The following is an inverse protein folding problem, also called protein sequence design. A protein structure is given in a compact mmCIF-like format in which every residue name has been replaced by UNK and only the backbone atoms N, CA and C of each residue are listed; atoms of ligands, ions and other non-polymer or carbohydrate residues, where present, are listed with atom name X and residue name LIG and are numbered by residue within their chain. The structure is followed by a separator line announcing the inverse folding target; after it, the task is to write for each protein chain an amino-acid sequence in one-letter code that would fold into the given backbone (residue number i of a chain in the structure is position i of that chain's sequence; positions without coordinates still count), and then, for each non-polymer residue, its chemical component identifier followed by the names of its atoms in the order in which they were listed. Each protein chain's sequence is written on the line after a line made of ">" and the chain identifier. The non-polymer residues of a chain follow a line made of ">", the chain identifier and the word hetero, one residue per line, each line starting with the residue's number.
data_IF_128886790079
#
_entry.id   IF_128886790079
#
_cell.length_a   1.000
_cell.length_b   1.000
_cell.length_c   1.000
_cell.angle_alpha   90.00
_cell.angle_beta   90.00
_cell.angle_gamma   90.00
#
_symmetry.space_group_name_H-M   'P 1'
#
loop_
_entity.id
_entity.type
_entity.pdbx_description
1 polymer ?
#
# COMPACT_ATOMS: atom_id res chain seq x y z
N UNK A 1 -0.14 -11.63 13.42
CA UNK A 1 0.64 -12.28 12.65
C UNK A 1 1.95 -11.46 12.95
N UNK A 2 3.21 -12.27 12.96
CA UNK A 2 4.55 -11.69 12.85
C UNK A 2 4.58 -10.93 11.59
N UNK A 3 4.84 -9.78 11.37
CA UNK A 3 5.47 -8.74 10.44
C UNK A 3 7.05 -8.14 10.09
N UNK A 4 6.84 -8.60 8.85
CA UNK A 4 8.04 -7.54 8.56
C UNK A 4 7.95 -6.69 7.62
N UNK A 5 8.22 -5.53 7.57
CA UNK A 5 8.66 -4.23 6.36
C UNK A 5 9.77 -3.87 6.22
N UNK A 6 9.53 -3.83 4.74
CA UNK A 6 10.84 -3.26 4.04
C UNK A 6 10.65 -1.82 3.09
N UNK A 7 11.63 -0.77 3.40
CA UNK A 7 10.87 0.41 3.01
C UNK A 7 12.32 0.97 3.27
N UNK A 8 12.78 2.47 2.00
CA UNK A 8 13.54 3.40 2.00
C UNK A 8 14.35 3.80 3.21
N UNK A 9 15.81 3.92 3.52
CA UNK A 9 15.94 4.56 4.85
C UNK A 9 15.22 6.25 5.44
N UNK A 10 15.12 6.76 3.92
CA UNK A 10 14.87 8.04 3.76
C UNK A 10 13.06 7.95 4.50
N UNK A 11 12.53 6.99 5.11
CA UNK A 11 11.47 7.05 5.46
C UNK A 11 11.81 7.51 7.14
N UNK A 12 10.64 8.72 7.22
CA UNK A 12 10.71 9.24 9.07
C UNK A 12 11.03 8.66 9.87
N UNK A 13 11.61 9.12 10.69
CA UNK A 13 11.58 8.41 11.88
C UNK A 13 10.44 7.68 12.56
N UNK A 14 9.63 8.75 12.78
CA UNK A 14 8.39 8.50 13.85
C UNK A 14 7.56 7.49 13.18
N UNK A 15 7.53 7.05 11.96
CA UNK A 15 6.96 5.88 11.09
C UNK A 15 7.39 5.00 11.48
N UNK A 16 8.80 4.63 11.62
CA UNK A 16 9.69 3.42 11.84
C UNK A 16 9.13 3.30 13.15
N UNK A 17 9.06 4.48 13.92
CA UNK A 17 9.01 4.07 15.67
C UNK A 17 7.51 3.92 16.20
N UNK A 18 6.52 3.86 15.28
CA UNK A 18 5.10 3.91 15.26
C UNK A 18 4.92 1.89 15.17
N UNK A 19 6.04 1.58 13.82
CA UNK A 19 5.41 0.48 13.84
C UNK A 19 6.16 -0.60 14.19
N UNK A 20 7.32 -0.33 14.90
CA UNK A 20 8.47 -1.28 15.70
C UNK A 20 7.67 -1.02 17.11
N UNK A 21 6.65 -0.22 17.92
CA UNK A 21 5.71 -0.29 18.99
C UNK A 21 4.62 -1.02 18.56
N UNK A 22 4.42 -1.06 17.50
CA UNK A 22 3.25 -1.91 16.59
C UNK A 22 3.56 -3.64 16.63
N UNK A 23 4.82 -4.27 16.90
CA UNK A 23 5.53 -4.96 17.34
C UNK A 23 6.13 -5.45 15.59
N UNK A 24 6.30 -4.70 14.68
CA UNK A 24 6.72 -4.91 13.47
C UNK A 24 8.42 -5.14 13.16
N UNK A 25 8.56 -5.68 12.33
CA UNK A 25 10.29 -5.95 12.52
C UNK A 25 10.41 -4.98 10.86
N UNK A 26 11.27 -3.77 11.29
CA UNK A 26 11.45 -2.75 10.30
C UNK A 26 12.35 -2.91 9.32
N UNK A 27 12.90 -3.15 8.18
CA UNK A 27 14.07 -3.04 7.50
C UNK A 27 14.22 -2.11 6.64
N UNK A 28 14.74 -1.31 7.41
CA UNK A 28 15.45 0.08 5.78
C UNK A 28 16.31 -0.36 5.08
N UNK A 29 16.41 -0.23 4.25
CA UNK A 29 17.16 -0.35 2.74
C UNK A 29 17.57 0.73 1.69
N UNK A 30 18.36 1.10 1.19
CA UNK A 30 18.70 2.23 0.19
C UNK A 30 17.67 2.40 -0.71
N UNK A 31 17.98 3.68 -0.65
CA UNK A 31 16.51 4.29 -1.91
C UNK A 31 17.14 4.34 -3.70
N UNK A 32 17.27 3.15 -3.92
CA UNK A 32 17.60 3.06 -5.09
C UNK A 32 16.16 2.50 -6.65
N UNK A 33 16.73 3.18 -7.16
CA UNK A 33 15.53 2.78 -8.43
C UNK A 33 15.08 1.57 -8.64
N UNK A 34 13.49 0.76 -9.04
CA UNK A 34 12.69 -0.08 -8.87
C UNK A 34 13.51 -1.61 -9.55
N UNK A 35 14.13 -1.10 -10.39
CA UNK A 35 15.00 -2.46 -11.15
C UNK A 35 16.15 -3.19 -10.61
N UNK A 36 16.74 -1.98 -9.30
CA UNK A 36 18.21 -2.39 -8.21
C UNK A 36 17.45 -3.87 -7.37
N UNK A 37 17.90 -4.52 -7.28
CA UNK A 37 17.49 -6.01 -6.74
C UNK A 37 17.74 -5.62 -4.99
N UNK A 38 18.09 -4.44 -4.75
CA UNK A 38 18.00 -3.77 -3.44
C UNK A 38 16.39 -2.79 -3.07
N UNK A 39 16.07 -2.72 -3.95
CA UNK A 39 14.87 -1.72 -4.03
C UNK A 39 14.04 -2.30 -3.03
N UNK A 40 12.75 -1.66 -2.30
CA UNK A 40 12.42 -2.30 -1.01
C UNK A 40 11.18 -3.39 -1.58
N UNK A 41 10.34 -3.38 -2.04
CA UNK A 41 9.93 -4.06 -3.20
C UNK A 41 10.49 -5.34 -3.21
N UNK A 42 12.19 -5.53 -4.24
CA UNK A 42 12.61 -6.52 -4.48
C UNK A 42 13.21 -7.51 -3.21
N UNK A 43 13.23 -6.88 -2.15
CA UNK A 43 14.05 -7.09 -0.68
C UNK A 43 12.53 -8.01 -0.41
N UNK A 44 11.50 -7.49 -0.34
CA UNK A 44 10.20 -8.04 0.26
C UNK A 44 9.67 -9.29 -0.58
N UNK A 45 10.15 -9.35 -2.05
CA UNK A 45 9.76 -10.60 -2.75
C UNK A 45 10.83 -11.59 -2.53
N UNK A 46 11.68 -11.23 -2.47
CA UNK A 46 13.23 -12.32 -2.26
C UNK A 46 12.71 -13.06 -0.61
N UNK A 47 12.71 -11.84 0.44
CA UNK A 47 12.33 -12.41 1.37
C UNK A 47 11.11 -13.15 1.90
N UNK A 48 10.14 -12.63 1.00
CA UNK A 48 8.86 -13.67 0.96
C UNK A 48 9.25 -15.47 -0.16
N UNK A 49 9.71 -15.23 -0.58
CA UNK A 49 10.47 -16.50 -1.33
C UNK A 49 11.44 -17.44 -0.17
N UNK A 50 12.27 -16.69 0.11
CA UNK A 50 12.99 -17.50 0.98
C UNK A 50 12.36 -18.00 2.25
N UNK A 51 11.29 -17.59 2.64
CA UNK A 51 10.61 -17.90 3.67
C UNK A 51 9.47 -19.30 3.59
N UNK A 52 9.73 -20.06 2.40
CA UNK A 52 9.54 -21.51 2.18
C UNK A 52 7.78 -21.56 2.23
N UNK A 53 7.24 -20.50 1.46
CA UNK A 53 5.92 -20.34 2.01
C UNK A 53 5.03 -20.10 3.18
N UNK A 54 6.12 -19.80 4.21
CA UNK A 54 5.17 -19.43 5.47
C UNK A 54 5.18 -17.94 5.47
N UNK A 55 5.38 -17.15 4.67
CA UNK A 55 5.33 -16.16 4.72
C UNK A 55 4.09 -15.37 3.22
N UNK A 56 3.07 -14.71 3.72
CA UNK A 56 2.25 -14.11 2.50
C UNK A 56 2.81 -12.76 2.00
N UNK A 57 2.80 -12.29 1.28
CA UNK A 57 4.02 -11.57 0.70
C UNK A 57 2.15 -10.47 0.32
N UNK A 58 2.07 -9.51 0.59
CA UNK A 58 0.50 -8.77 0.64
C UNK A 58 0.63 -7.54 -0.66
N UNK A 59 1.77 -7.37 -0.97
CA UNK A 59 1.85 -6.75 -2.37
C UNK A 59 0.82 -5.73 -2.72
N UNK A 60 1.17 -4.48 -1.89
CA UNK A 60 0.24 -3.37 -2.33
C UNK A 60 0.23 -3.14 -4.01
N UNK A 61 0.87 -2.94 -4.64
CA UNK A 61 1.08 -2.54 -6.08
C UNK A 61 0.44 -3.26 -7.04
N UNK A 62 0.23 -5.08 -7.09
CA UNK A 62 -0.34 -5.82 -7.55
C UNK A 62 -1.33 -6.77 -7.11
N UNK A 63 -1.45 -6.11 -5.63
CA UNK A 63 -2.81 -6.72 -5.47
C UNK A 63 -4.26 -6.11 -5.60
N UNK A 64 -4.94 -6.55 -6.04
CA UNK A 64 -6.34 -6.06 -6.74
C UNK A 64 -7.27 -5.60 -5.26
N UNK A 65 -6.68 -5.92 -4.55
CA UNK A 65 -7.56 -6.13 -3.14
C UNK A 65 -7.28 -4.50 -2.70
N UNK A 66 -6.13 -3.72 -3.06
CA UNK A 66 -5.44 -2.65 -2.91
C UNK A 66 -6.92 -1.71 -3.42
N UNK A 67 -6.87 -1.35 -4.72
CA UNK A 67 -7.93 -0.99 -5.16
C UNK A 67 -9.63 -1.45 -5.05
N UNK A 68 -10.07 -2.55 -4.89
CA UNK A 68 -11.22 -2.86 -4.40
C UNK A 68 -11.75 -2.62 -3.35
N UNK A 69 -10.56 -2.48 -2.44
CA UNK A 69 -11.19 -1.75 -1.19
C UNK A 69 -11.59 -0.35 -1.17
N UNK A 70 -11.17 0.46 -1.74
CA UNK A 70 -11.63 1.92 -2.51
C UNK A 70 -12.89 1.64 -3.04
N UNK A 71 -13.31 0.78 -4.20
CA UNK A 71 -14.11 0.44 -4.70
C UNK A 71 -15.16 0.49 -3.94
N UNK A 72 -15.31 -0.84 -3.22
CA UNK A 72 -16.49 -1.10 -2.34
C UNK A 72 -16.82 -0.34 -0.97
N UNK A 73 -15.62 0.51 -0.24
CA UNK A 73 -15.72 1.27 0.59
C UNK A 73 -15.46 2.64 0.57
N UNK A 74 -14.10 2.84 -0.11
CA UNK A 74 -14.41 4.60 0.13
C UNK A 74 -14.96 5.44 -1.21
N UNK A 75 -15.37 4.82 -2.16
CA UNK A 75 -16.20 5.17 -2.99
C UNK A 75 -17.62 5.58 -2.75
N UNK A 76 -18.15 4.51 -2.26
CA UNK A 76 -19.20 4.27 -1.63
C UNK A 76 -20.00 5.11 -0.29
N UNK A 77 -18.57 5.54 0.36
CA UNK A 77 -18.77 6.44 1.68
C UNK A 77 -18.82 7.85 1.18
N UNK A 78 -17.79 8.41 -0.27
CA UNK A 78 -18.18 9.61 -0.58
C UNK A 78 -19.45 9.32 -0.90
N UNK A 79 -19.71 8.97 -2.14
CA UNK A 79 -21.31 9.29 -2.64
C UNK A 79 -22.63 9.35 -1.93
N UNK A 80 -22.53 8.52 -0.40
CA UNK A 80 -23.74 8.45 0.21
C UNK A 80 -23.14 9.66 1.39
N UNK A 81 -22.06 10.46 1.58
CA UNK A 81 -21.65 11.34 2.39
C UNK A 81 -21.82 12.88 1.44
N UNK A 82 -22.37 12.52 0.61
CA UNK A 82 -22.23 13.91 -0.73
C UNK A 82 -23.64 13.75 -1.08
N UNK A 83 -24.55 13.10 -1.19
CA UNK A 83 -26.05 12.34 -1.23
C UNK A 83 -26.09 12.36 -2.48
N UNK A 84 -25.21 12.00 -3.19
CA UNK A 84 -24.90 11.70 -4.83
C UNK A 84 -24.05 12.94 -5.88
N UNK A 85 -24.35 13.84 -4.98
CA UNK A 85 -24.00 15.05 -5.60
C UNK A 85 -22.04 15.55 -5.59
N UNK A 86 -21.75 14.93 -6.90
CA UNK A 86 -20.55 14.70 -6.89
C UNK A 86 -20.05 15.06 -7.84
N UNK A 87 -19.09 16.46 -8.66
CA UNK A 87 -19.17 17.42 -9.50
C UNK A 87 -17.84 16.66 -10.29
N UNK A 88 -16.54 16.05 -9.16
CA UNK A 88 -15.29 15.79 -9.93
C UNK A 88 -14.56 15.27 -8.24
N UNK A 89 -13.41 14.88 -8.86
CA UNK A 89 -12.74 13.59 -6.89
C UNK A 89 -11.09 14.05 -7.43
N UNK A 90 -10.47 13.89 -6.47
CA UNK A 90 -9.48 14.79 -6.59
C UNK A 90 -8.33 14.06 -5.13
N UNK A 91 -7.43 13.34 -5.57
CA UNK A 91 -6.53 12.45 -4.68
C UNK A 91 -4.98 12.59 -5.06
N UNK A 92 -3.75 12.48 -4.10
CA UNK A 92 -2.59 12.25 -4.58
C UNK A 92 -2.66 10.60 -4.78
N UNK A 93 -1.58 10.28 -5.62
CA UNK A 93 -1.68 9.02 -6.06
C UNK A 93 -0.17 8.45 -5.70
N UNK A 94 -0.07 7.46 -4.88
CA UNK A 94 1.29 6.50 -4.90
C UNK A 94 1.03 5.12 -6.07
N UNK A 95 0.41 4.09 -4.76
CA UNK A 95 -0.02 2.77 -5.36
C UNK A 95 -0.90 2.79 -6.98
N UNK A 96 -1.46 3.91 -6.93
CA UNK A 96 -3.01 4.35 -7.82
C UNK A 96 -3.82 3.59 -7.40
N UNK A 97 -4.30 2.58 -6.33
CA UNK A 97 -5.30 1.87 -5.86
C UNK A 97 -6.40 2.92 -5.46
N UNK A 98 -6.28 4.04 -4.48
CA UNK A 98 -7.58 4.69 -4.40
C UNK A 98 -8.00 5.81 -5.58
N UNK A 99 -7.07 6.51 -6.40
CA UNK A 99 -7.70 6.68 -7.71
C UNK A 99 -8.75 5.83 -7.92
N UNK A 100 -7.84 4.59 -8.55
CA UNK A 100 -8.71 3.86 -9.17
C UNK A 100 -9.87 3.21 -8.93
N UNK A 101 -9.84 3.02 -7.93
CA UNK A 101 -11.05 2.47 -6.53
C UNK A 101 -12.45 3.05 -6.93
N UNK A 102 -11.35 4.25 -6.38
CA UNK A 102 -12.83 5.29 -6.22
C UNK A 102 -13.52 5.66 -7.69
N UNK A 103 -12.47 6.53 -8.38
CA UNK A 103 -13.05 6.62 -9.60
C UNK A 103 -14.03 5.59 -10.38
N UNK A 104 -13.39 4.27 -10.07
CA UNK A 104 -14.57 3.07 -10.56
C UNK A 104 -16.15 3.14 -10.07
N UNK A 105 -15.73 3.24 -8.89
CA UNK A 105 -17.16 3.41 -8.21
C UNK A 105 -18.01 4.82 -8.66
N UNK A 106 -17.25 5.62 -8.72
CA UNK A 106 -18.10 7.46 -8.90
C UNK A 106 -18.32 7.34 -10.38
N UNK A 107 -17.81 6.65 -11.44
CA UNK A 107 -18.17 6.56 -12.91
C UNK A 107 -19.01 5.41 -13.61
N UNK A 108 -19.71 4.31 -12.27
CA UNK A 108 -20.50 3.63 -12.75
C UNK A 108 -22.03 4.12 -12.76
#
# INVERSE_FOLDING_TARGET
>A
YPCVLTMPEAVAVEKVAVMRAAGATVIKVPAVPFDDPNHYYNVAVRMAADSGGKALFANQFENLNNMRAHLKTTGPEIWWQTQGQVDGFICASGTGGTIAGVSNFLKA
#
